data_IF_543382384280
#
_entry.id   IF_543382384280
#
_cell.length_a   1.000
_cell.length_b   1.000
_cell.length_c   1.000
_cell.angle_alpha   90.00
_cell.angle_beta   90.00
_cell.angle_gamma   90.00
#
_symmetry.space_group_name_H-M   'P 1'
#
loop_
_entity.id
_entity.type
_entity.pdbx_description
1 polymer ?
#
# COMPACT_ATOMS: atom_id res chain seq x y z
N UNK A 1 -0.61 46.66 -11.71
CA UNK A 1 -1.24 47.16 -10.16
C UNK A 1 0.54 47.21 -9.48
N UNK A 2 0.61 48.44 -9.18
CA UNK A 2 1.80 49.17 -8.64
C UNK A 2 1.81 48.52 -7.13
N UNK A 3 3.10 48.15 -6.24
CA UNK A 3 3.29 48.07 -5.15
C UNK A 3 2.28 48.82 -3.83
N UNK A 4 2.43 49.97 -4.45
CA UNK A 4 1.78 51.28 -3.78
C UNK A 4 0.00 51.20 -4.01
N UNK A 5 -0.68 51.11 -4.80
CA UNK A 5 -1.94 50.45 -4.92
C UNK A 5 -2.41 49.25 -4.27
N UNK A 6 -1.50 48.76 -4.10
CA UNK A 6 -2.18 46.88 -3.54
C UNK A 6 -2.01 47.34 -2.49
N UNK A 7 -0.99 48.08 -1.54
CA UNK A 7 -0.72 48.24 -0.09
C UNK A 7 -1.85 48.89 0.63
N UNK A 8 -2.83 49.97 -0.63
CA UNK A 8 -3.64 50.86 0.14
C UNK A 8 -5.29 49.99 0.03
N UNK A 9 -5.25 49.11 -0.35
CA UNK A 9 -6.50 48.27 -0.25
C UNK A 9 -6.40 47.08 0.84
N UNK A 10 -5.88 47.70 2.07
CA UNK A 10 -5.84 46.21 3.15
C UNK A 10 -7.19 46.06 3.32
N UNK A 11 -7.58 44.64 3.74
CA UNK A 11 -8.52 43.80 4.29
C UNK A 11 -9.14 44.73 5.84
N UNK A 12 -9.96 44.72 5.99
CA UNK A 12 -10.81 45.05 7.38
C UNK A 12 -10.69 44.41 8.83
N UNK A 13 -9.70 43.01 8.39
CA UNK A 13 -9.48 42.15 9.53
C UNK A 13 -8.29 41.62 9.77
N UNK A 14 -7.17 42.91 8.80
CA UNK A 14 -5.79 43.12 9.31
C UNK A 14 -5.26 43.96 9.48
N UNK A 15 -4.32 43.90 10.29
CA UNK A 15 -3.53 45.53 10.45
C UNK A 15 -3.05 45.83 9.59
N UNK A 16 -2.84 47.01 8.97
CA UNK A 16 -2.45 47.78 8.00
C UNK A 16 -0.98 47.60 8.41
N UNK A 17 -0.02 47.24 9.09
CA UNK A 17 1.15 47.53 9.15
C UNK A 17 1.45 46.21 8.78
N UNK A 18 0.78 45.04 8.86
CA UNK A 18 1.32 43.34 8.86
C UNK A 18 0.69 43.00 6.84
N UNK A 19 -0.16 43.92 6.95
CA UNK A 19 -0.61 43.93 5.36
C UNK A 19 0.51 44.51 4.49
N UNK A 20 1.06 46.22 4.79
CA UNK A 20 1.65 46.26 3.82
C UNK A 20 3.14 45.61 3.56
N UNK A 21 3.70 44.88 5.26
CA UNK A 21 4.82 44.00 5.21
C UNK A 21 4.70 42.93 4.01
N UNK A 22 3.55 42.36 4.42
CA UNK A 22 3.19 41.54 3.47
C UNK A 22 2.94 41.75 1.50
N UNK A 23 2.96 42.94 1.53
CA UNK A 23 2.72 43.50 -0.10
C UNK A 23 4.31 43.71 -0.42
N UNK A 24 4.93 44.17 0.78
CA UNK A 24 6.61 44.36 0.60
C UNK A 24 6.80 43.16 -0.07
N UNK A 25 6.59 42.18 0.76
CA UNK A 25 7.15 40.83 0.51
C UNK A 25 6.91 40.36 -0.24
N UNK A 26 6.00 40.19 -1.29
CA UNK A 26 5.17 39.73 -2.08
C UNK A 26 6.00 40.59 -3.66
N UNK A 27 6.04 41.38 -3.77
CA UNK A 27 6.71 42.84 -4.66
C UNK A 27 7.94 42.89 -4.49
N UNK A 28 9.07 41.89 -3.47
CA UNK A 28 10.50 42.14 -3.06
C UNK A 28 10.87 40.91 -4.46
N UNK A 29 12.38 41.00 -5.03
CA UNK A 29 12.98 40.17 -5.82
C UNK A 29 12.93 38.91 -5.24
N UNK A 30 12.78 38.19 -4.15
CA UNK A 30 12.75 37.19 -3.23
C UNK A 30 11.43 36.82 -3.61
N UNK A 31 10.45 37.22 -2.79
CA UNK A 31 8.84 36.90 -3.31
C UNK A 31 8.25 36.63 -4.81
N UNK A 32 8.65 37.43 -5.56
CA UNK A 32 8.85 36.93 -7.08
C UNK A 32 9.20 35.85 -7.49
N UNK A 33 10.52 35.51 -7.27
CA UNK A 33 11.22 34.55 -7.46
C UNK A 33 10.09 33.19 -6.74
N UNK A 34 10.09 33.03 -5.52
CA UNK A 34 9.56 31.70 -4.78
C UNK A 34 8.02 31.66 -5.68
N UNK A 35 7.38 32.97 -5.77
CA UNK A 35 6.40 32.90 -6.98
C UNK A 35 6.14 32.29 -8.36
N UNK A 36 7.34 32.71 -9.02
CA UNK A 36 7.69 31.73 -10.40
C UNK A 36 8.12 31.07 -10.33
N UNK A 37 8.76 30.08 -9.36
CA UNK A 37 9.35 28.92 -9.50
C UNK A 37 8.20 27.95 -9.08
N UNK A 38 7.13 28.55 -7.80
CA UNK A 38 5.89 28.20 -7.66
C UNK A 38 5.06 28.15 -8.60
N UNK A 39 4.59 28.51 -9.62
CA UNK A 39 3.78 28.86 -11.06
C UNK A 39 4.42 27.70 -12.03
N UNK A 40 5.45 27.74 -12.29
CA UNK A 40 6.34 26.77 -12.94
C UNK A 40 6.48 25.27 -11.91
N UNK A 41 6.37 25.29 -11.17
CA UNK A 41 6.12 23.61 -10.79
C UNK A 41 4.51 23.67 -10.90
N UNK A 42 3.69 24.07 -10.33
CA UNK A 42 2.19 23.90 -11.01
C UNK A 42 2.19 23.36 -12.43
N UNK A 43 2.29 24.17 -12.81
CA UNK A 43 2.19 24.34 -14.84
C UNK A 43 2.71 22.78 -14.88
N UNK A 44 3.84 22.65 -14.36
CA UNK A 44 4.60 21.09 -14.45
C UNK A 44 3.99 19.95 -13.73
N UNK A 45 2.48 19.75 -13.12
CA UNK A 45 2.25 18.97 -12.70
C UNK A 45 0.80 18.77 -13.63
N UNK A 46 1.01 17.75 -14.58
CA UNK A 46 0.22 17.30 -15.38
C UNK A 46 -0.58 16.64 -14.44
N UNK A 47 -0.40 15.59 -13.55
CA UNK A 47 -1.81 14.48 -13.46
C UNK A 47 -1.60 15.26 -11.68
N UNK A 48 -2.50 15.90 -11.30
CA UNK A 48 -3.19 16.23 -10.22
C UNK A 48 -4.31 15.06 -9.61
N UNK A 49 -3.83 14.83 -7.83
CA UNK A 49 -4.11 13.63 -7.36
C UNK A 49 -5.46 14.41 -6.68
N UNK A 50 -6.65 13.35 -5.98
CA UNK A 50 -8.10 13.72 -5.64
C UNK A 50 -8.03 13.74 -4.45
N UNK A 51 -6.88 13.06 -3.55
CA UNK A 51 -7.02 12.86 -2.02
C UNK A 51 -7.95 13.85 -1.53
N UNK A 52 -7.51 15.10 -1.84
CA UNK A 52 -7.79 16.52 -1.09
C UNK A 52 -6.99 16.66 0.43
N UNK A 53 -7.41 16.69 1.25
CA UNK A 53 -7.16 16.71 2.64
C UNK A 53 -6.72 14.78 3.71
N UNK A 54 -7.26 14.40 2.61
CA UNK A 54 -6.92 12.77 3.33
C UNK A 54 -5.54 12.29 3.14
N UNK A 55 -4.81 11.91 3.90
CA UNK A 55 -3.42 11.35 4.05
C UNK A 55 -3.51 9.46 2.90
N UNK A 56 -2.69 9.44 2.54
CA UNK A 56 -2.21 8.51 1.51
C UNK A 56 -2.08 7.33 2.82
N UNK A 57 -1.66 7.58 4.29
CA UNK A 57 -1.81 6.73 5.16
C UNK A 57 -3.36 5.85 5.49
N UNK A 58 -4.09 7.28 5.53
CA UNK A 58 -5.58 7.18 5.83
C UNK A 58 -6.21 6.49 5.19
N UNK A 59 -6.32 6.54 3.74
CA UNK A 59 -6.43 6.25 2.10
C UNK A 59 -6.38 4.49 2.40
N UNK A 60 -4.98 4.25 2.62
CA UNK A 60 -4.70 2.61 2.94
C UNK A 60 -5.56 1.97 3.85
N UNK A 61 -5.82 2.52 4.92
CA UNK A 61 -6.05 2.23 6.39
C UNK A 61 -7.89 1.83 6.14
N UNK A 62 -8.11 2.70 5.52
CA UNK A 62 -9.73 2.24 5.09
C UNK A 62 -9.73 1.16 3.93
N UNK A 63 -8.87 1.39 2.97
CA UNK A 63 -8.77 0.39 1.78
C UNK A 63 -8.95 -1.22 2.59
N UNK A 64 -7.76 -0.87 3.94
CA UNK A 64 -7.51 -2.35 4.24
C UNK A 64 -8.73 -2.46 5.54
N UNK A 65 -9.28 -1.87 5.91
CA UNK A 65 -10.64 -2.68 6.46
C UNK A 65 -11.79 -3.07 5.50
N UNK A 66 -11.49 -2.32 4.53
CA UNK A 66 -12.87 -2.66 3.80
C UNK A 66 -12.36 -4.09 2.96
N UNK A 67 -11.28 -4.00 2.56
CA UNK A 67 -10.59 -5.69 1.87
C UNK A 67 -10.18 -6.30 2.01
N UNK A 68 -10.13 -5.78 3.78
CA UNK A 68 -8.94 -6.93 4.84
C UNK A 68 -7.40 -7.28 4.18
N UNK A 69 -7.11 -6.36 2.75
CA UNK A 69 -5.59 -6.30 2.57
C UNK A 69 -5.18 -4.96 2.03
N UNK A 70 -3.96 -4.71 1.74
CA UNK A 70 -3.10 -3.76 1.48
C UNK A 70 -3.97 -3.36 -0.26
N UNK A 71 -4.10 -2.30 -0.56
CA UNK A 71 -4.07 -1.70 -1.78
C UNK A 71 -2.99 -1.98 -2.98
N UNK A 72 -2.84 -2.78 -4.08
CA UNK A 72 -1.68 -2.89 -4.98
C UNK A 72 -1.55 -1.44 -5.08
N UNK A 73 -0.22 -1.14 -5.78
CA UNK A 73 0.12 0.10 -6.39
C UNK A 73 -0.96 0.54 -7.45
N UNK A 74 -1.44 -0.17 -8.41
CA UNK A 74 -2.59 0.44 -9.91
C UNK A 74 -3.63 0.85 -9.17
N UNK A 75 -4.14 0.08 -8.27
CA UNK A 75 -5.33 0.52 -7.05
C UNK A 75 -5.38 1.84 -6.24
N UNK A 76 -3.85 1.87 -5.85
CA UNK A 76 -4.09 2.84 -5.08
C UNK A 76 -3.86 4.52 -5.70
N UNK A 77 -3.14 4.06 -7.37
CA UNK A 77 -3.34 5.31 -7.85
C UNK A 77 -4.46 5.75 -8.43
N UNK A 78 -5.63 4.29 -8.98
CA UNK A 78 -6.41 4.98 -8.96
C UNK A 78 -7.28 5.51 -7.98
N UNK A 79 -7.83 4.90 -6.63
CA UNK A 79 -8.26 5.70 -5.48
C UNK A 79 -7.53 6.99 -5.36
N UNK A 80 -6.44 7.93 -5.99
CA UNK A 80 -5.86 8.72 -6.00
C UNK A 80 -6.07 9.47 -7.08
N UNK A 81 -6.60 9.03 -7.86
CA UNK A 81 -6.93 10.12 -9.16
C UNK A 81 -8.27 9.85 -9.76
N UNK A 82 -9.06 9.04 -9.12
CA UNK A 82 -10.71 9.27 -9.39
C UNK A 82 -11.20 10.10 -8.86
N UNK A 83 -12.43 11.40 -8.97
CA UNK A 83 -13.38 12.20 -8.44
C UNK A 83 -14.09 11.08 -7.45
N UNK A 84 -14.82 11.38 -6.85
CA UNK A 84 -15.91 10.80 -6.04
C UNK A 84 -17.22 10.65 -6.49
N UNK A 85 -17.24 10.84 -7.99
CA UNK A 85 -17.94 10.21 -9.04
C UNK A 85 -17.77 9.53 -9.96
N UNK A 86 -16.00 8.85 -9.18
CA UNK A 86 -15.90 7.57 -10.41
C UNK A 86 -14.86 8.43 -11.47
N UNK A 87 -15.52 9.07 -11.62
CA UNK A 87 -14.48 9.93 -12.99
C UNK A 87 -13.09 9.96 -13.14
N UNK A 88 -12.28 10.13 -13.75
CA UNK A 88 -10.44 9.82 -13.76
C UNK A 88 -10.45 11.78 -13.67
N UNK A 89 -9.26 12.19 -13.23
CA UNK A 89 -9.01 13.75 -13.14
C UNK A 89 -8.72 14.17 -14.34
N UNK A 90 -7.83 12.92 -15.12
CA UNK A 90 -7.48 13.61 -16.36
C UNK A 90 -7.65 11.89 -17.22
N UNK A 91 -7.76 12.09 -18.83
CA UNK A 91 -7.77 10.96 -19.53
C UNK A 91 -6.21 10.23 -19.79
N UNK A 92 -4.72 11.02 -19.33
CA UNK A 92 -3.97 10.25 -19.01
C UNK A 92 -3.50 9.80 -17.62
N UNK A 93 -4.63 10.25 -16.63
CA UNK A 93 -4.46 8.66 -15.47
C UNK A 93 -5.08 7.61 -15.80
N UNK A 94 -6.52 7.74 -16.89
CA UNK A 94 -6.51 6.52 -16.72
C UNK A 94 -6.04 5.40 -18.15
N UNK A 95 -5.42 6.35 -19.00
CA UNK A 95 -4.68 5.52 -19.80
C UNK A 95 -3.38 4.86 -19.36
N UNK A 96 -3.08 5.72 -18.06
CA UNK A 96 -1.82 4.89 -16.80
C UNK A 96 -2.83 3.27 -16.38
N UNK A 97 -4.10 3.41 -16.13
CA UNK A 97 -4.45 1.97 -15.17
C UNK A 97 -4.40 1.66 -16.11
N UNK A 98 -5.24 1.93 -16.87
CA UNK A 98 -5.77 0.74 -18.49
C UNK A 98 -4.44 0.08 -19.04
N UNK A 99 -3.28 1.24 -19.29
CA UNK A 99 -2.12 0.05 -19.86
C UNK A 99 -1.43 -0.91 -18.29
N UNK A 100 -1.81 -0.47 -17.11
CA UNK A 100 -1.19 -1.04 -16.39
C UNK A 100 -1.93 -2.37 -16.21
N UNK A 101 -3.01 -2.05 -16.39
CA UNK A 101 -3.58 -3.48 -16.03
C UNK A 101 -3.57 -4.45 -17.18
N UNK A 102 -3.50 -3.69 -18.78
CA UNK A 102 -2.99 -4.56 -19.13
C UNK A 102 -1.67 -5.72 -19.47
N UNK A 103 -0.94 -4.92 -19.26
CA UNK A 103 0.86 -5.09 -18.99
C UNK A 103 0.88 -6.03 -17.85
N UNK A 104 0.08 -5.64 -16.54
CA UNK A 104 0.37 -6.93 -15.53
C UNK A 104 -0.48 -7.93 -15.93
N UNK A 105 -1.68 -8.31 -16.71
CA UNK A 105 -2.27 -9.21 -16.76
C UNK A 105 -1.35 -10.13 -18.25
N UNK A 106 -0.69 -9.23 -19.28
CA UNK A 106 0.29 -9.93 -19.95
C UNK A 106 1.75 -10.53 -19.10
N UNK A 107 2.30 -10.02 -18.12
CA UNK A 107 3.17 -10.79 -17.47
C UNK A 107 2.96 -11.84 -16.51
N UNK A 108 1.53 -11.75 -15.63
CA UNK A 108 0.85 -12.47 -15.04
C UNK A 108 0.86 -14.26 -15.72
N UNK A 109 0.03 -14.11 -16.87
CA UNK A 109 -0.26 -15.36 -17.38
C UNK A 109 -1.37 -16.12 -16.31
N UNK A 110 -1.55 -17.07 -16.62
CA UNK A 110 -2.40 -17.81 -16.15
C UNK A 110 -2.58 -18.91 -14.87
N UNK A 111 -0.89 -19.03 -14.38
CA UNK A 111 -0.24 -19.70 -13.34
C UNK A 111 0.99 -19.54 -12.58
N UNK A 112 0.22 -18.02 -12.35
CA UNK A 112 0.83 -16.93 -11.43
C UNK A 112 0.66 -17.02 -9.56
N UNK A 113 1.86 -17.30 -9.07
CA UNK A 113 1.34 -17.22 -7.06
C UNK A 113 1.19 -15.84 -6.98
N UNK A 114 0.55 -15.70 -6.00
CA UNK A 114 0.06 -14.29 -5.41
C UNK A 114 1.08 -13.30 -4.96
N UNK A 115 2.72 -13.93 -4.41
CA UNK A 115 3.47 -13.23 -4.98
C UNK A 115 4.49 -12.73 -5.89
N UNK A 116 4.06 -13.56 -6.75
CA UNK A 116 4.75 -12.69 -8.29
C UNK A 116 3.92 -11.53 -8.77
N UNK A 117 2.99 -11.36 -8.66
CA UNK A 117 1.55 -10.71 -8.63
C UNK A 117 1.94 -9.73 -8.42
N UNK A 118 2.28 -9.42 -7.10
CA UNK A 118 2.71 -7.87 -6.66
C UNK A 118 3.85 -7.61 -6.65
N UNK A 119 5.14 -8.06 -7.09
CA UNK A 119 6.38 -7.77 -7.71
C UNK A 119 6.65 -7.20 -9.30
N UNK A 120 5.41 -7.81 -10.10
CA UNK A 120 5.37 -7.69 -11.28
C UNK A 120 3.96 -6.29 -11.29
N UNK A 121 2.90 -6.07 -10.62
CA UNK A 121 2.32 -5.10 -10.58
C UNK A 121 3.54 -3.82 -10.45
N UNK A 122 4.62 -4.25 -9.32
CA UNK A 122 5.42 -2.96 -8.71
C UNK A 122 5.99 -2.44 -9.81
N UNK A 123 6.68 -3.57 -10.74
CA UNK A 123 7.36 -3.55 -12.11
C UNK A 123 6.90 -2.50 -12.49
N UNK A 124 5.99 -3.02 -13.57
CA UNK A 124 5.02 -2.32 -14.35
C UNK A 124 4.37 -0.88 -14.14
N UNK A 125 4.13 -0.92 -12.73
CA UNK A 125 3.89 0.66 -12.40
C UNK A 125 5.34 1.86 -12.14
N UNK A 126 6.14 1.75 -12.15
CA UNK A 126 7.65 1.60 -11.61
C UNK A 126 7.72 2.04 -13.36
N UNK A 127 7.46 1.38 -14.33
CA UNK A 127 8.27 1.32 -15.89
C UNK A 127 7.17 2.52 -16.38
N UNK A 128 5.74 2.47 -16.12
CA UNK A 128 5.07 3.50 -16.64
C UNK A 128 5.35 4.88 -16.62
N UNK A 129 5.32 4.87 -15.08
CA UNK A 129 5.62 6.13 -14.02
C UNK A 129 6.74 6.63 -13.92
N UNK A 130 7.93 6.17 -14.16
CA UNK A 130 9.34 6.55 -14.45
C UNK A 130 10.16 6.36 -12.86
N UNK A 131 11.09 6.20 -12.89
CA UNK A 131 11.98 6.13 -11.75
C UNK A 131 11.57 7.16 -10.88
N UNK A 132 11.73 6.45 -9.76
CA UNK A 132 11.40 7.53 -8.35
C UNK A 132 12.76 8.34 -8.24
N UNK A 133 12.14 9.53 -8.14
CA UNK A 133 13.29 10.56 -7.69
C UNK A 133 14.29 10.69 -6.20
N UNK A 134 15.59 10.32 -6.27
CA UNK A 134 16.60 10.25 -4.84
C UNK A 134 15.64 11.01 -3.63
N UNK A 135 15.36 10.18 -2.89
CA UNK A 135 14.94 10.64 -1.14
C UNK A 135 13.50 11.10 -1.41
N UNK A 136 13.02 10.07 -2.23
CA UNK A 136 11.41 10.52 -1.95
C UNK A 136 10.75 9.28 -2.59
N UNK A 137 9.50 8.58 -1.63
CA UNK A 137 8.51 7.53 -1.73
C UNK A 137 7.38 7.84 -2.38
N UNK A 138 6.85 7.61 -3.61
CA UNK A 138 5.87 7.57 -4.37
C UNK A 138 4.87 6.67 -3.49
N UNK A 139 3.92 7.26 -3.43
CA UNK A 139 2.36 6.43 -3.00
C UNK A 139 2.97 7.08 -1.14
N UNK A 140 3.69 7.46 -0.27
CA UNK A 140 3.58 7.99 0.98
C UNK A 140 3.76 9.14 1.11
N UNK A 141 3.24 9.96 0.39
CA UNK A 141 2.88 11.83 0.86
C UNK A 141 4.32 12.14 0.99
N UNK A 142 3.84 13.46 1.42
CA UNK A 142 5.26 14.84 1.28
C UNK A 142 6.23 14.21 2.49
N UNK A 143 7.52 14.35 2.41
CA UNK A 143 8.72 13.42 3.26
C UNK A 143 8.97 12.56 3.96
N UNK A 144 8.49 11.64 3.20
CA UNK A 144 9.16 10.17 3.37
C UNK A 144 9.81 9.76 2.73
N UNK A 145 10.37 9.54 3.61
CA UNK A 145 12.33 9.00 2.49
C UNK A 145 12.64 7.46 2.65
N UNK A 146 13.13 6.82 1.92
CA UNK A 146 12.88 5.68 1.41
C UNK A 146 13.87 4.60 2.87
N UNK A 147 15.17 5.65 3.56
CA UNK A 147 15.23 5.52 4.92
C UNK A 147 14.36 5.21 5.79
N UNK A 148 13.91 5.99 6.24
CA UNK A 148 12.42 6.00 7.03
C UNK A 148 11.45 4.82 6.87
N UNK A 149 11.05 3.81 5.88
CA UNK A 149 10.44 3.23 5.52
C UNK A 149 11.16 2.04 5.58
N UNK A 150 12.29 1.44 5.50
CA UNK A 150 13.64 0.99 5.80
C UNK A 150 13.35 0.45 7.46
N UNK A 151 13.69 1.17 7.99
CA UNK A 151 13.90 1.67 9.84
C UNK A 151 12.57 1.09 10.08
N UNK A 152 10.94 1.45 9.34
CA UNK A 152 9.88 1.14 10.12
C UNK A 152 9.86 -0.57 9.62
N UNK A 153 10.48 -0.50 8.51
CA UNK A 153 9.86 -2.19 7.88
C UNK A 153 10.50 -3.35 8.80
N UNK A 154 12.35 -2.77 9.13
CA UNK A 154 12.96 -3.41 10.05
C UNK A 154 11.97 -3.41 11.37
N UNK A 155 12.05 -2.94 12.08
CA UNK A 155 10.87 -2.68 13.56
C UNK A 155 9.73 -3.53 13.26
N UNK A 156 8.89 -3.29 12.37
CA UNK A 156 8.03 -4.30 11.86
C UNK A 156 7.60 -5.71 12.01
N UNK A 157 8.77 -5.95 11.17
CA UNK A 157 9.27 -7.30 10.64
C UNK A 157 9.85 -8.12 11.96
N UNK A 158 10.60 -7.56 12.43
CA UNK A 158 10.75 -8.07 14.13
C UNK A 158 9.29 -8.80 14.92
N UNK A 159 8.69 -7.52 15.30
CA UNK A 159 7.51 -7.62 15.98
C UNK A 159 6.32 -8.95 15.10
N UNK A 160 6.56 -9.00 13.50
CA UNK A 160 5.31 -9.59 13.11
C UNK A 160 6.20 -11.30 12.86
N UNK A 161 7.51 -11.53 12.75
CA UNK A 161 8.46 -12.55 12.86
C UNK A 161 7.92 -13.07 14.47
N UNK A 162 7.84 -12.48 15.64
CA UNK A 162 7.86 -12.90 16.89
C UNK A 162 6.62 -12.98 16.79
N UNK A 163 5.95 -12.93 16.55
CA UNK A 163 4.02 -13.31 16.72
C UNK A 163 4.08 -14.19 15.54
N UNK A 164 4.52 -14.54 14.13
CA UNK A 164 4.11 -15.64 13.40
C UNK A 164 4.89 -17.01 14.02
N UNK A 165 5.80 -16.81 14.17
CA UNK A 165 6.95 -18.16 14.77
C UNK A 165 5.98 -18.49 15.85
N UNK A 166 5.40 -18.07 16.76
CA UNK A 166 4.86 -18.67 18.02
C UNK A 166 3.43 -19.22 17.72
N UNK A 167 3.01 -18.59 16.96
CA UNK A 167 1.78 -19.25 16.16
C UNK A 167 2.18 -20.55 15.64
N UNK A 168 2.46 -20.47 15.04
CA UNK A 168 3.35 -21.39 13.68
C UNK A 168 3.82 -22.76 14.98
N UNK A 169 4.60 -22.51 15.93
CA UNK A 169 4.87 -23.44 16.81
C UNK A 169 3.99 -24.24 17.34
N UNK A 170 3.42 -23.41 17.74
CA UNK A 170 2.08 -23.80 18.73
C UNK A 170 1.22 -24.48 17.77
N UNK A 171 0.90 -24.57 16.46
CA UNK A 171 0.34 -24.90 15.89
C UNK A 171 0.89 -26.60 15.07
N UNK A 172 2.33 -26.57 15.05
CA UNK A 172 3.15 -27.41 14.73
C UNK A 172 3.14 -28.63 15.79
N UNK A 173 2.72 -28.22 17.24
CA UNK A 173 2.78 -28.76 18.30
C UNK A 173 1.35 -29.51 18.52
N UNK A 174 0.36 -28.88 18.12
CA UNK A 174 -1.03 -29.79 17.91
C UNK A 174 -1.12 -30.82 17.06
N UNK A 175 -0.21 -30.29 16.37
CA UNK A 175 -0.17 -31.44 14.39
C UNK A 175 0.17 -32.15 15.36
N UNK A 176 1.55 -32.60 16.11
CA UNK A 176 2.25 -33.29 16.20
C UNK A 176 1.47 -34.37 17.35
N UNK A 177 0.91 -33.30 17.89
CA UNK A 177 -0.22 -34.99 19.42
C UNK A 177 -1.30 -35.56 18.28
N UNK A 178 -1.86 -34.54 17.71
CA UNK A 178 -2.52 -35.29 16.89
C UNK A 178 -2.43 -36.28 16.05
N UNK A 179 -1.26 -36.23 15.48
CA UNK A 179 -0.82 -37.12 14.88
C UNK A 179 -0.03 -38.25 15.74
N UNK A 180 0.25 -38.39 16.74
CA UNK A 180 0.72 -39.09 17.84
C UNK A 180 -0.74 -39.84 18.09
N UNK A 181 -1.54 -39.32 18.48
CA UNK A 181 -2.89 -40.24 19.07
C UNK A 181 -3.64 -40.74 17.90
N UNK A 182 -3.77 -40.30 16.66
CA UNK A 182 -4.09 -41.12 15.41
C UNK A 182 -3.36 -42.25 15.51
N UNK A 183 -1.91 -42.19 15.77
CA UNK A 183 -1.14 -43.33 15.59
C UNK A 183 -1.27 -44.61 16.71
N UNK A 184 -1.57 -44.06 17.53
CA UNK A 184 -2.18 -45.05 19.03
C UNK A 184 -3.21 -45.60 18.56
N UNK A 185 -4.07 -44.60 18.28
CA UNK A 185 -5.64 -45.51 18.19
C UNK A 185 -5.24 -46.76 16.82
N UNK A 186 -4.72 -46.19 15.68
CA UNK A 186 -4.29 -47.30 14.34
C UNK A 186 -4.10 -48.26 14.99
N UNK A 187 -3.13 -48.01 15.76
CA UNK A 187 -2.12 -49.61 16.43
C UNK A 187 -2.99 -50.11 17.22
N UNK A 188 -3.92 -49.40 18.51
CA UNK A 188 -5.15 -50.53 18.93
C UNK A 188 -6.32 -50.98 18.30
N UNK A 189 -6.63 -50.48 17.13
CA UNK A 189 -7.25 -50.87 16.23
C UNK A 189 -6.92 -52.05 15.52
N UNK A 190 -5.29 -51.89 15.51
CA UNK A 190 -4.66 -53.20 14.62
C UNK A 190 -4.96 -54.13 15.48
N UNK A 191 -4.48 -54.14 16.64
CA UNK A 191 -4.40 -55.25 17.53
C UNK A 191 -5.67 -55.85 17.90
N UNK A 192 -6.51 -55.07 17.89
CA UNK A 192 -8.21 -55.59 17.75
C UNK A 192 -8.34 -56.81 16.73
N UNK A 193 -8.22 -55.92 15.84
CA UNK A 193 -8.48 -57.02 14.43
C UNK A 193 -7.43 -57.72 14.30
N UNK A 194 -6.21 -58.24 14.97
CA UNK A 194 -5.73 -59.10 14.79
C UNK A 194 -6.27 -60.40 15.80
N UNK A 195 -6.21 -59.85 17.35
CA UNK A 195 -7.18 -61.05 18.41
C UNK A 195 -8.03 -61.38 17.67
N UNK A 196 -9.12 -60.57 17.25
CA UNK A 196 -10.38 -61.23 16.47
C UNK A 196 -10.10 -62.13 15.04
N UNK A 197 -9.13 -61.90 14.59
CA UNK A 197 -8.88 -62.92 13.36
C UNK A 197 -8.28 -64.05 13.86
N UNK A 198 -7.61 -63.92 15.21
CA UNK A 198 -6.93 -65.11 15.69
C UNK A 198 -8.22 -66.11 16.39
N UNK A 199 -9.22 -65.45 17.20
CA UNK A 199 -10.28 -66.39 17.64
C UNK A 199 -10.95 -66.77 16.25
N UNK A 200 -11.23 -66.38 15.08
CA UNK A 200 -12.23 -67.26 14.10
C UNK A 200 -11.07 -68.09 13.97
N UNK A 201 -9.83 -67.98 13.63
CA UNK A 201 -8.80 -69.11 13.31
C UNK A 201 -9.07 -70.13 13.86
N UNK A 202 -9.82 -70.07 15.59
CA UNK A 202 -9.45 -71.30 16.10
C UNK A 202 -11.22 -72.15 15.82
N UNK A 203 -12.15 -71.41 15.33
CA UNK A 203 -13.38 -71.77 14.81
C UNK A 203 -13.57 -72.22 13.55
N UNK A 204 -12.20 -72.55 12.55
CA UNK A 204 -12.40 -72.92 11.17
C UNK A 204 -12.14 -74.52 11.33
N UNK A 205 -12.94 -75.80 11.09
CA UNK A 205 -12.27 -77.13 10.93
C UNK A 205 -11.75 -77.36 9.67
N UNK A 206 -10.67 -78.06 10.03
CA UNK A 206 -9.73 -78.62 8.64
C UNK A 206 -9.94 -79.44 7.97
#
# INVERSE_FOLDING_TARGET
MTEEEVARVCPPDVYHHQWRELVHYWFSERGQTYSDIGRAARASQTIPHTSGSKSYARLRAEFMEDHGRKPGEVEFYKMTHIHRDGNFVREESRDIVDRATSLISERIGESSSIGNTRGVEAQVFTELMGSKRYGRVRGYGVGVTPTQLSAVGRYTQDVRQSSSTAEVNDLKAEIKELKQSHQTEMQSLRAQINQITSLLHQFVPP
#
